data_IF_937491838984
#
_entry.id   IF_937491838984
#
_cell.length_a   1.000
_cell.length_b   1.000
_cell.length_c   1.000
_cell.angle_alpha   90.00
_cell.angle_beta   90.00
_cell.angle_gamma   90.00
#
_symmetry.space_group_name_H-M   'P 1'
#
loop_
_entity.id
_entity.type
_entity.pdbx_description
1 polymer ?
#
# COMPACT_ATOMS: atom_id res chain seq x y z
N UNK A 1 4.18 29.18 -2.32
CA UNK A 1 3.77 28.56 -3.27
C UNK A 1 3.87 26.92 -2.63
N UNK A 2 4.43 26.32 -1.62
CA UNK A 2 4.87 25.12 -1.70
C UNK A 2 2.81 24.75 -0.18
N UNK A 3 2.48 25.47 0.60
CA UNK A 3 1.57 25.48 2.14
C UNK A 3 0.48 25.17 0.44
N UNK A 4 0.25 25.38 -0.90
CA UNK A 4 -0.49 25.22 -1.66
C UNK A 4 -1.49 24.00 -1.87
N UNK A 5 -0.29 23.30 -2.00
CA UNK A 5 -0.80 21.69 -2.40
C UNK A 5 -0.93 20.76 -1.34
N UNK A 6 -1.10 20.48 -0.33
CA UNK A 6 -1.64 19.92 1.59
C UNK A 6 -2.92 19.59 0.83
N UNK A 7 -4.03 20.33 0.35
CA UNK A 7 -5.21 19.94 -0.49
C UNK A 7 -4.82 18.18 -1.32
N UNK A 8 -4.04 18.52 -1.68
CA UNK A 8 -3.76 17.05 -2.71
C UNK A 8 -3.63 16.27 -2.07
N UNK A 9 -2.74 15.99 -0.70
CA UNK A 9 -3.18 15.13 0.32
C UNK A 9 -4.32 14.44 0.65
N UNK A 10 -5.53 15.32 0.83
CA UNK A 10 -6.61 14.71 1.08
C UNK A 10 -7.50 14.17 -0.08
N UNK A 11 -7.07 14.78 -1.30
CA UNK A 11 -7.58 14.51 -2.48
C UNK A 11 -7.68 13.34 -2.86
N UNK A 12 -6.63 12.15 -2.88
CA UNK A 12 -6.58 11.22 -3.20
C UNK A 12 -6.69 10.14 -1.83
N UNK A 13 -8.12 10.51 -1.28
CA UNK A 13 -8.16 9.74 0.18
C UNK A 13 -9.50 8.90 -0.18
N UNK A 14 -9.67 7.38 -0.02
CA UNK A 14 -10.62 6.60 0.11
C UNK A 14 -11.76 6.84 0.43
N UNK A 15 -12.07 7.93 1.81
CA UNK A 15 -12.75 8.72 2.54
C UNK A 15 -13.40 9.64 1.57
N UNK A 16 -12.66 10.72 1.07
CA UNK A 16 -13.09 11.33 -0.16
C UNK A 16 -13.13 11.54 -1.25
N UNK A 17 -12.86 10.00 -2.03
CA UNK A 17 -13.30 9.24 -3.29
C UNK A 17 -14.69 8.99 -3.10
N UNK A 18 -15.08 8.31 -2.15
CA UNK A 18 -16.55 7.77 -1.80
C UNK A 18 -17.15 9.26 -0.98
N UNK A 19 -17.02 9.93 -0.74
CA UNK A 19 -17.76 11.36 -0.72
C UNK A 19 -18.38 11.91 -1.98
N UNK A 20 -17.30 11.99 -2.68
CA UNK A 20 -17.50 12.85 -4.11
C UNK A 20 -18.54 11.65 -5.19
N UNK A 21 -18.33 10.12 -4.71
CA UNK A 21 -19.31 9.43 -5.80
C UNK A 21 -20.42 9.14 -5.02
N UNK A 22 -20.71 9.40 -3.71
CA UNK A 22 -22.10 8.85 -3.05
C UNK A 22 -23.13 10.21 -2.67
N UNK A 23 -22.18 11.25 -3.04
CA UNK A 23 -22.93 12.44 -2.91
C UNK A 23 -23.42 13.47 -3.84
N UNK A 24 -24.62 14.00 -3.72
CA UNK A 24 -25.23 15.43 -4.74
C UNK A 24 -24.02 16.40 -4.59
N UNK A 25 -22.68 16.55 -5.58
CA UNK A 25 -22.54 17.40 -5.37
C UNK A 25 -22.20 18.96 -4.74
N UNK A 26 -21.92 18.83 -3.25
CA UNK A 26 -21.60 20.22 -2.61
C UNK A 26 -20.19 20.08 -1.83
N UNK A 27 -19.36 19.66 -2.22
CA UNK A 27 -17.83 19.23 -1.33
C UNK A 27 -17.52 20.50 -2.24
N UNK A 28 -17.07 21.34 -0.74
CA UNK A 28 -16.35 22.63 -1.89
C UNK A 28 -14.89 22.66 -1.96
N UNK A 29 -14.54 21.48 -1.20
CA UNK A 29 -13.23 21.07 -1.54
C UNK A 29 -13.29 20.44 -2.89
N UNK A 30 -14.22 19.69 -3.57
CA UNK A 30 -13.43 19.12 -4.81
C UNK A 30 -13.55 20.13 -6.17
N UNK A 31 -14.68 21.26 -5.77
CA UNK A 31 -14.35 22.80 -6.41
C UNK A 31 -13.25 22.94 -6.43
N UNK A 32 -12.55 23.48 -4.94
CA UNK A 32 -11.35 24.27 -5.04
C UNK A 32 -10.37 23.68 -5.55
N UNK A 33 -10.30 22.17 -5.62
CA UNK A 33 -9.00 21.74 -6.57
C UNK A 33 -9.37 21.71 -7.81
N UNK A 34 -10.62 21.38 -7.92
CA UNK A 34 -10.75 21.54 -10.00
C UNK A 34 -10.11 22.79 -10.27
N UNK A 35 -11.03 24.08 -9.81
CA UNK A 35 -10.67 25.80 -10.24
C UNK A 35 -9.24 25.67 -9.84
N UNK A 36 -8.58 25.21 -8.83
CA UNK A 36 -7.42 25.26 -8.97
C UNK A 36 -5.92 24.67 -10.15
N UNK A 37 -6.30 23.29 -10.01
CA UNK A 37 -5.39 22.69 -10.95
C UNK A 37 -5.91 22.20 -12.10
N UNK A 38 -6.67 22.52 -12.55
CA UNK A 38 -7.60 22.44 -13.95
C UNK A 38 -7.52 23.40 -14.61
N UNK A 39 -7.15 23.57 -15.89
CA UNK A 39 -7.93 24.45 -16.65
C UNK A 39 -8.51 24.15 -17.34
N UNK A 40 -9.87 25.36 -17.89
CA UNK A 40 -11.27 25.08 -18.45
C UNK A 40 -11.75 23.67 -17.72
N UNK A 41 -12.61 23.35 -16.88
CA UNK A 41 -13.17 22.52 -16.15
C UNK A 41 -14.72 22.08 -16.85
N UNK A 42 -15.16 23.00 -17.53
CA UNK A 42 -16.62 23.20 -17.50
C UNK A 42 -17.28 21.81 -18.60
N UNK A 43 -16.40 21.55 -19.73
CA UNK A 43 -17.07 20.19 -20.35
C UNK A 43 -16.24 19.06 -20.42
N UNK A 44 -15.35 18.86 -19.33
CA UNK A 44 -14.82 17.52 -18.71
C UNK A 44 -15.42 16.74 -18.06
N UNK A 45 -15.44 15.61 -18.65
CA UNK A 45 -16.06 14.30 -17.05
C UNK A 45 -14.67 14.19 -15.92
N UNK A 46 -15.17 13.71 -14.75
CA UNK A 46 -14.47 13.84 -13.46
C UNK A 46 -13.63 12.76 -13.71
N UNK A 47 -13.73 11.62 -14.84
CA UNK A 47 -12.24 10.87 -14.86
C UNK A 47 -11.14 12.22 -15.48
N UNK A 48 -11.40 12.71 -16.49
CA UNK A 48 -10.37 13.40 -17.24
C UNK A 48 -9.75 14.58 -16.14
N UNK A 49 -10.64 15.63 -15.33
CA UNK A 49 -10.30 16.51 -14.37
C UNK A 49 -9.26 15.56 -13.32
N UNK A 50 -9.48 14.14 -12.90
CA UNK A 50 -8.92 13.40 -12.09
C UNK A 50 -7.38 13.38 -12.91
N UNK A 51 -7.15 12.63 -13.85
CA UNK A 51 -6.06 12.46 -14.53
C UNK A 51 -5.30 13.49 -14.79
N UNK A 52 -6.03 15.17 -14.81
CA UNK A 52 -5.27 16.56 -15.21
C UNK A 52 -3.98 16.77 -13.76
N UNK A 53 -5.03 16.81 -12.65
CA UNK A 53 -4.53 17.02 -11.35
C UNK A 53 -3.60 16.10 -10.93
N UNK A 54 -3.56 14.15 -10.98
CA UNK A 54 -2.63 13.63 -10.91
C UNK A 54 -1.55 14.16 -11.87
N UNK A 55 -1.39 14.45 -12.97
CA UNK A 55 -0.72 14.97 -13.98
C UNK A 55 0.39 16.13 -13.64
N UNK A 56 -0.12 16.88 -12.72
CA UNK A 56 0.17 17.95 -12.12
C UNK A 56 1.02 17.27 -10.98
N UNK A 57 0.77 16.79 -9.74
CA UNK A 57 1.34 15.85 -8.98
C UNK A 57 2.82 15.15 -9.35
N UNK A 58 2.35 14.32 -10.68
CA UNK A 58 3.69 13.89 -11.17
C UNK A 58 5.06 14.48 -11.51
N UNK A 59 4.78 16.15 -11.69
CA UNK A 59 5.60 16.70 -11.69
C UNK A 59 6.05 18.13 -10.67
N UNK A 60 5.02 18.22 -9.71
CA UNK A 60 4.99 19.39 -9.31
C UNK A 60 4.89 19.02 -7.57
N UNK A 61 4.60 17.82 -6.85
CA UNK A 61 3.86 17.31 -5.76
C UNK A 61 3.50 15.86 -5.15
N UNK A 62 4.61 15.10 -5.65
CA UNK A 62 4.65 13.21 -5.20
C UNK A 62 4.99 12.69 -4.05
N UNK A 63 3.64 12.96 -3.69
CA UNK A 63 3.52 12.72 -1.94
C UNK A 63 3.04 11.04 -1.97
N UNK A 64 2.80 10.43 -0.82
CA UNK A 64 2.85 9.63 -0.39
C UNK A 64 1.53 8.45 -1.21
N UNK A 65 0.80 8.81 -1.41
CA UNK A 65 -0.20 8.40 -2.64
C UNK A 65 0.40 8.19 -3.65
N UNK A 66 0.92 9.01 -4.25
CA UNK A 66 1.08 9.03 -5.86
C UNK A 66 2.55 7.91 -5.56
N UNK A 67 3.31 8.09 -4.93
CA UNK A 67 4.20 6.25 -4.52
C UNK A 67 3.83 5.27 -4.65
N UNK A 68 2.75 5.25 -3.77
CA UNK A 68 2.07 4.23 -3.20
C UNK A 68 1.28 3.62 -4.81
N UNK A 69 0.64 4.16 -5.09
CA UNK A 69 -0.17 4.22 -6.28
C UNK A 69 0.90 3.89 -7.85
N UNK A 70 1.72 4.88 -7.96
CA UNK A 70 2.96 4.11 -9.10
C UNK A 70 3.18 2.69 -9.03
N UNK A 71 3.30 2.69 -7.42
CA UNK A 71 3.99 1.22 -7.04
C UNK A 71 3.24 0.14 -7.18
N UNK A 72 2.41 0.29 -6.99
CA UNK A 72 0.81 -0.72 -7.46
C UNK A 72 0.65 -0.97 -8.81
N UNK A 73 0.65 -0.14 -9.71
CA UNK A 73 0.73 0.23 -10.66
C UNK A 73 1.90 -0.50 -11.51
N UNK A 74 3.04 -0.41 -11.48
CA UNK A 74 4.39 -0.98 -11.96
C UNK A 74 4.68 -2.37 -11.58
N UNK A 75 4.73 -2.64 -9.93
CA UNK A 75 4.29 -3.94 -9.64
C UNK A 75 3.47 -4.83 -10.00
N UNK A 76 2.08 -4.56 -8.75
CA UNK A 76 1.29 -5.23 -9.29
C UNK A 76 0.43 -5.59 -10.44
N UNK A 77 0.55 -4.54 -11.43
CA UNK A 77 -0.05 -4.77 -12.74
C UNK A 77 1.11 -4.44 -13.74
N UNK A 78 2.03 -4.13 -14.01
CA UNK A 78 3.41 -3.63 -14.72
C UNK A 78 3.84 -5.59 -14.70
N UNK A 79 4.37 -6.18 -14.00
CA UNK A 79 5.55 -7.18 -13.72
C UNK A 79 4.44 -8.56 -13.27
N UNK A 80 3.66 -8.04 -12.26
CA UNK A 80 2.71 -9.50 -11.55
C UNK A 80 1.46 -9.45 -12.45
N UNK A 81 0.86 -10.34 -11.94
CA UNK A 81 -0.82 -10.71 -11.97
C UNK A 81 -1.45 -10.55 -10.75
N UNK A 82 -2.65 -9.68 -10.83
CA UNK A 82 -3.66 -9.49 -9.89
C UNK A 82 -3.74 -11.32 -8.99
N UNK A 83 -4.35 -12.21 -9.67
CA UNK A 83 -4.65 -13.44 -9.55
C UNK A 83 -3.52 -13.83 -8.38
N UNK A 84 -2.74 -13.44 -8.65
CA UNK A 84 -1.06 -14.51 -7.89
C UNK A 84 -0.45 -13.61 -7.03
N UNK A 85 -0.78 -12.09 -6.45
CA UNK A 85 -0.30 -11.31 -5.97
C UNK A 85 -0.98 -10.51 -5.17
N UNK A 86 -0.85 -10.49 -3.91
CA UNK A 86 -1.83 -9.87 -2.89
C UNK A 86 -1.06 -8.31 -2.18
N UNK A 87 -1.16 -7.25 -3.02
CA UNK A 87 -1.04 -5.78 -2.33
C UNK A 87 -1.01 -5.57 -0.80
N UNK A 88 -0.88 -5.15 0.24
CA UNK A 88 -1.37 -4.72 1.98
C UNK A 88 -0.86 -3.28 1.38
N UNK A 89 -1.54 -2.35 2.31
CA UNK A 89 -1.02 -1.30 2.77
C UNK A 89 -1.35 -0.84 4.34
N UNK A 90 -0.33 0.04 4.88
CA UNK A 90 -0.74 0.95 5.87
C UNK A 90 -0.78 -0.59 7.07
N UNK A 91 -0.08 -1.70 7.46
CA UNK A 91 -0.30 -2.52 8.37
C UNK A 91 0.82 -1.83 9.17
N UNK A 92 -0.12 -2.42 10.34
CA UNK A 92 1.13 -2.32 11.84
C UNK A 92 1.77 -3.06 12.25
N UNK A 93 3.30 -2.99 12.40
CA UNK A 93 4.31 -3.63 12.30
C UNK A 93 4.94 -3.05 14.07
N UNK A 94 4.94 -4.11 15.05
CA UNK A 94 5.47 -3.43 16.03
C UNK A 94 4.88 -2.06 16.64
N UNK A 95 6.31 -0.77 16.40
CA UNK A 95 5.63 0.48 16.45
C UNK A 95 5.98 1.30 15.52
N UNK A 96 6.32 0.71 14.24
CA UNK A 96 6.06 0.79 12.59
C UNK A 96 4.53 0.62 12.09
N UNK A 97 4.73 1.28 10.85
CA UNK A 97 3.87 1.16 10.11
C UNK A 97 4.18 1.31 8.69
N UNK A 98 4.09 -0.01 8.04
CA UNK A 98 4.48 -0.58 6.61
C UNK A 98 3.81 0.26 5.29
N UNK A 99 4.27 0.82 5.00
CA UNK A 99 3.67 1.96 3.74
C UNK A 99 2.86 1.09 2.90
N UNK A 100 3.75 0.08 1.88
CA UNK A 100 3.18 -0.74 1.10
C UNK A 100 3.91 -2.49 1.29
N UNK A 101 2.97 -2.89 0.93
CA UNK A 101 3.30 -4.66 1.46
C UNK A 101 3.37 -5.55 -0.31
N UNK A 102 4.01 -6.11 -0.66
CA UNK A 102 3.86 -6.80 -2.35
C UNK A 102 3.75 -8.43 -1.76
N UNK A 103 2.99 -9.08 -1.77
CA UNK A 103 3.23 -10.97 -1.74
C UNK A 103 2.72 -11.66 -3.04
N UNK A 104 4.18 -12.18 -3.44
CA UNK A 104 4.37 -12.65 -4.49
C UNK A 104 5.13 -13.91 -4.56
N UNK A 105 5.31 -15.27 -3.98
CA UNK A 105 6.23 -16.35 -3.91
C UNK A 105 6.82 -15.31 -2.93
N UNK A 106 7.58 -14.42 -2.37
CA UNK A 106 7.81 -13.54 -1.64
C UNK A 106 7.17 -12.30 -0.77
N UNK A 107 7.09 -11.75 0.60
CA UNK A 107 6.78 -10.97 0.72
C UNK A 107 7.97 -9.95 0.85
N UNK A 108 7.66 -8.66 0.12
CA UNK A 108 8.44 -7.35 0.32
C UNK A 108 7.70 -6.30 0.78
N UNK A 109 8.50 -5.51 2.04
CA UNK A 109 8.26 -4.53 2.15
C UNK A 109 8.30 -3.27 1.79
N UNK A 110 7.75 -1.82 1.07
CA UNK A 110 8.06 -1.15 0.49
C UNK A 110 7.81 -0.08 1.27
N UNK A 111 8.92 0.77 1.88
CA UNK A 111 8.74 1.78 2.88
C UNK A 111 8.77 3.28 1.88
N UNK A 112 8.43 4.32 1.78
CA UNK A 112 7.95 5.13 0.90
C UNK A 112 9.01 6.24 1.55
N UNK A 113 9.75 7.11 1.50
CA UNK A 113 10.74 7.97 1.40
C UNK A 113 10.49 9.01 0.41
N UNK A 114 9.35 10.04 0.35
CA UNK A 114 9.44 11.20 -0.63
C UNK A 114 10.32 12.14 -0.28
N UNK A 115 10.64 12.93 -1.54
CA UNK A 115 10.96 14.31 -1.18
C UNK A 115 10.72 15.52 -0.45
N UNK A 116 9.70 15.08 0.25
CA UNK A 116 8.56 15.74 1.47
C UNK A 116 9.16 14.67 2.48
N UNK A 117 9.58 13.92 2.60
CA UNK A 117 10.34 13.06 4.43
C UNK A 117 11.97 13.16 4.45
N UNK A 118 11.59 12.98 6.07
CA UNK A 118 13.03 12.58 6.85
C UNK A 118 12.94 11.43 6.82
N UNK A 119 14.55 11.01 6.92
CA UNK A 119 15.38 9.52 7.30
C UNK A 119 15.30 9.32 8.54
N UNK A 120 14.95 10.53 9.94
CA UNK A 120 15.20 10.21 11.31
C UNK A 120 14.05 8.77 11.70
N UNK A 121 13.46 8.54 11.30
CA UNK A 121 12.65 7.41 11.58
C UNK A 121 13.14 5.82 10.82
N UNK A 122 13.73 6.28 10.10
CA UNK A 122 13.87 5.00 8.96
C UNK A 122 14.71 3.55 10.01
N UNK A 123 15.60 4.30 10.29
CA UNK A 123 16.09 2.82 11.32
C UNK A 123 15.22 2.20 12.47
N UNK A 124 14.16 2.64 12.77
CA UNK A 124 13.30 2.24 13.72
C UNK A 124 12.20 1.21 12.90
N UNK A 125 12.05 2.18 11.63
CA UNK A 125 10.65 1.61 10.91
C UNK A 125 11.76 -0.05 10.39
N UNK A 126 12.95 0.26 9.71
CA UNK A 126 13.35 -1.31 9.26
C UNK A 126 13.79 -2.29 10.35
N UNK A 127 14.41 -1.68 11.63
CA UNK A 127 14.22 -3.20 12.46
C UNK A 127 12.88 -3.54 12.88
N UNK A 128 11.87 -2.78 13.04
CA UNK A 128 10.29 -3.48 13.07
C UNK A 128 9.66 -4.31 11.53
N UNK A 129 9.96 -3.94 10.58
CA UNK A 129 9.79 -4.48 9.82
C UNK A 129 10.30 -6.09 9.57
N UNK A 130 11.37 -5.86 10.11
CA UNK A 130 12.55 -7.36 9.75
C UNK A 130 11.71 -8.09 10.56
N UNK A 131 11.05 -7.94 12.21
CA UNK A 131 10.41 -8.55 12.91
C UNK A 131 9.19 -9.34 12.26
N UNK A 132 8.88 -8.98 10.97
CA UNK A 132 7.31 -10.04 10.63
C UNK A 132 7.53 -9.73 8.93
N UNK A 133 8.47 -9.39 8.80
CA UNK A 133 8.89 -9.80 7.28
C UNK A 133 10.72 -9.93 6.41
N UNK A 134 10.77 -10.90 5.93
CA UNK A 134 12.67 -10.90 5.37
C UNK A 134 12.92 -10.19 4.36
N UNK A 135 11.70 -9.71 3.87
CA UNK A 135 12.41 -8.67 2.71
C UNK A 135 12.02 -7.26 3.06
N UNK A 136 13.25 -6.45 2.98
CA UNK A 136 12.37 -4.75 2.97
C UNK A 136 13.11 -3.61 2.05
N UNK A 137 12.46 -3.31 1.40
CA UNK A 137 13.36 -2.03 0.43
C UNK A 137 12.72 -0.70 0.50
N UNK A 138 13.69 0.50 0.88
CA UNK A 138 13.00 1.69 0.47
C UNK A 138 13.14 2.05 -0.83
N UNK A 139 11.69 2.97 -1.31
CA UNK A 139 11.44 3.49 -2.23
C UNK A 139 12.04 5.11 -2.41
N UNK A 140 12.27 5.39 -3.05
CA UNK A 140 12.53 7.12 -2.63
C UNK A 140 13.00 7.72 -4.53
N UNK A 141 12.95 9.08 -4.24
CA UNK A 141 13.13 10.03 -5.60
C UNK A 141 15.23 9.67 -6.17
N UNK A 142 14.96 9.96 -7.18
CA UNK A 142 16.56 10.04 -7.62
C UNK A 142 17.15 11.43 -7.13
N UNK A 143 16.56 12.35 -6.28
CA UNK A 143 17.40 13.30 -5.33
C UNK A 143 17.39 13.15 -3.77
N UNK A 144 17.14 11.82 -3.37
CA UNK A 144 17.36 11.13 -2.66
C UNK A 144 18.18 10.01 -1.87
N UNK A 145 18.13 9.53 -3.64
CA UNK A 145 19.55 8.10 -3.72
C UNK A 145 20.39 8.18 -3.25
N UNK A 146 21.12 8.85 -3.14
CA UNK A 146 22.51 8.52 -2.53
C UNK A 146 22.57 9.09 -1.31
N UNK A 147 21.94 9.53 -0.67
CA UNK A 147 21.49 9.75 0.75
C UNK A 147 21.10 8.14 1.08
N UNK A 148 20.15 7.57 0.83
CA UNK A 148 19.48 6.29 0.99
C UNK A 148 20.78 4.85 0.64
N UNK A 149 21.00 5.54 0.07
CA UNK A 149 22.95 4.28 0.05
C UNK A 149 23.44 4.49 0.94
N UNK A 150 23.65 5.58 1.63
CA UNK A 150 24.94 5.79 2.35
C UNK A 150 24.26 5.30 3.87
N UNK A 151 23.15 5.79 3.91
CA UNK A 151 22.48 5.26 5.01
C UNK A 151 22.42 3.61 5.16
N UNK A 152 22.09 2.78 4.44
CA UNK A 152 21.82 1.91 4.31
C UNK A 152 23.12 0.99 3.84
N UNK A 153 24.31 1.58 3.59
CA UNK A 153 25.55 0.39 3.39
C UNK A 153 25.51 -0.51 4.68
N UNK A 154 25.84 -2.06 3.78
CA UNK A 154 25.96 -3.03 3.92
C UNK A 154 24.77 -3.73 4.84
N UNK A 155 23.61 -3.21 4.52
CA UNK A 155 22.51 -3.90 5.23
C UNK A 155 21.72 -4.40 3.82
N UNK A 156 20.75 -5.54 4.13
CA UNK A 156 20.64 -6.32 3.23
C UNK A 156 18.96 -5.57 2.71
N UNK A 157 19.06 -4.52 3.09
CA UNK A 157 18.01 -3.50 2.57
C UNK A 157 18.19 -2.99 1.19
N UNK A 158 16.81 -3.48 0.27
CA UNK A 158 16.60 -2.95 -1.37
C UNK A 158 16.56 -1.79 -0.96
N UNK A 159 17.05 -0.79 -2.43
CA UNK A 159 16.98 0.38 -2.81
C UNK A 159 15.86 0.86 -3.94
N UNK A 160 15.05 1.40 -4.02
CA UNK A 160 14.03 1.41 -5.38
C UNK A 160 14.29 2.87 -5.92
N UNK A 161 14.37 3.49 -6.91
CA UNK A 161 14.18 5.16 -7.38
C UNK A 161 13.30 4.90 -8.16
N UNK A 162 12.14 5.72 -7.86
CA UNK A 162 11.30 6.42 -8.48
C UNK A 162 11.17 7.57 -9.81
N UNK A 163 12.05 7.45 -10.78
CA UNK A 163 12.19 8.22 -11.85
C UNK A 163 11.23 9.05 -11.64
N UNK A 164 11.95 10.51 -12.60
CA UNK A 164 10.61 11.42 -12.94
C UNK A 164 9.98 10.98 -14.31
N UNK A 165 10.29 10.05 -14.90
CA UNK A 165 9.04 9.27 -15.73
C UNK A 165 8.41 8.48 -14.73
N UNK A 166 8.38 8.55 -13.94
CA UNK A 166 7.37 7.73 -12.87
C UNK A 166 7.35 6.20 -13.36
N UNK A 167 8.55 5.66 -13.10
CA UNK A 167 9.05 4.38 -13.64
C UNK A 167 10.26 3.57 -12.26
N UNK A 168 10.38 2.41 -12.03
CA UNK A 168 11.33 2.00 -11.12
C UNK A 168 12.97 2.05 -11.69
N UNK A 169 13.67 3.03 -11.34
CA UNK A 169 14.71 2.80 -12.80
C UNK A 169 15.35 1.06 -12.15
N UNK A 170 16.26 1.20 -13.42
CA UNK A 170 16.87 -0.10 -13.89
C UNK A 170 18.22 0.22 -13.31
N UNK A 171 18.75 1.24 -13.00
CA UNK A 171 20.29 1.92 -12.75
C UNK A 171 20.31 2.39 -11.27
N UNK A 172 19.49 2.53 -11.13
CA UNK A 172 19.56 3.54 -9.37
C UNK A 172 18.84 2.67 -8.79
N UNK A 173 19.29 1.20 -8.69
CA UNK A 173 18.59 0.49 -7.79
C UNK A 173 19.39 -1.33 -6.89
N UNK A 174 18.73 -1.15 -5.95
CA UNK A 174 19.56 -2.60 -4.98
C UNK A 174 18.61 -3.19 -4.38
N UNK A 175 18.47 -4.37 -4.82
CA UNK A 175 17.13 -5.63 -5.28
C UNK A 175 17.23 -5.88 -3.21
N UNK A 176 16.66 -5.88 -2.59
CA UNK A 176 16.35 -6.24 -1.15
C UNK A 176 16.38 -8.25 -1.58
N UNK A 177 17.71 -8.29 -0.45
CA UNK A 177 18.30 -9.55 -0.30
C UNK A 177 16.86 -10.44 1.87
N UNK A 178 16.55 -11.85 1.32
CA UNK A 178 16.14 -12.15 2.31
C UNK A 178 17.02 -12.20 3.97
N UNK A 179 16.94 -11.95 4.59
CA UNK A 179 16.92 -11.93 5.78
C UNK A 179 15.83 -12.25 6.91
N UNK A 180 15.92 -13.79 7.26
CA UNK A 180 15.30 -14.18 8.41
C UNK A 180 15.73 -14.20 9.93
N UNK A 181 17.11 -13.34 10.54
CA UNK A 181 17.63 -13.70 11.43
C UNK A 181 16.80 -13.15 12.89
N UNK A 182 15.85 -11.81 12.26
CA UNK A 182 14.75 -11.27 12.91
C UNK A 182 13.60 -11.38 13.08
N UNK A 183 13.05 -12.35 12.55
CA UNK A 183 12.04 -12.84 12.22
C UNK A 183 11.72 -13.08 13.70
N UNK A 184 10.53 -12.56 14.46
CA UNK A 184 9.75 -12.93 15.61
C UNK A 184 8.47 -13.30 15.73
N UNK A 185 7.74 -14.41 16.46
CA UNK A 185 6.63 -15.06 16.11
C UNK A 185 5.76 -13.80 16.79
N UNK A 186 5.83 -12.79 17.50
CA UNK A 186 4.47 -12.68 18.20
C UNK A 186 4.34 -11.45 16.95
N UNK A 187 5.36 -10.44 16.30
CA UNK A 187 5.38 -9.50 15.46
C UNK A 187 4.66 -10.14 14.23
N UNK A 188 4.84 -11.32 13.47
CA UNK A 188 4.26 -11.99 12.70
C UNK A 188 2.74 -12.55 13.17
N UNK A 189 2.50 -13.24 14.24
CA UNK A 189 1.17 -13.07 14.82
C UNK A 189 0.41 -11.86 15.05
N UNK A 190 0.86 -11.02 15.66
CA UNK A 190 -0.34 -9.17 15.43
C UNK A 190 -0.56 -9.16 13.87
N UNK A 191 0.08 -9.25 12.66
CA UNK A 191 -0.41 -8.75 11.85
C UNK A 191 -1.70 -9.90 10.81
N UNK A 192 -1.81 -10.65 11.72
CA UNK A 192 -2.60 -12.29 11.26
C UNK A 192 -3.96 -11.52 12.31
N UNK A 193 -5.25 -12.07 11.70
CA UNK A 193 -6.53 -11.71 11.81
C UNK A 193 -6.78 -13.30 12.72
N UNK A 194 -7.76 -12.89 13.71
CA UNK A 194 -8.08 -14.31 14.05
C UNK A 194 -8.19 -15.40 13.22
N UNK A 195 -9.27 -15.24 12.27
CA UNK A 195 -9.48 -16.80 11.28
C UNK A 195 -8.23 -17.08 10.91
N UNK A 196 -7.20 -15.91 10.53
CA UNK A 196 -5.64 -16.59 9.78
C UNK A 196 -4.93 -17.64 10.91
N UNK A 197 -4.57 -17.12 12.34
CA UNK A 197 -3.98 -17.45 12.62
C UNK A 197 -4.32 -19.21 13.67
N UNK A 198 -5.71 -19.12 13.43
CA UNK A 198 -6.57 -20.26 13.74
C UNK A 198 -6.02 -21.15 12.65
N UNK A 199 -6.74 -20.96 11.42
CA UNK A 199 -6.05 -21.96 9.88
C UNK A 199 -4.89 -22.09 10.68
N UNK A 200 -4.11 -21.66 10.53
CA UNK A 200 -2.58 -21.91 10.69
C UNK A 200 -2.53 -22.96 11.67
N UNK A 201 -3.13 -22.93 12.82
CA UNK A 201 -2.74 -23.69 14.03
C UNK A 201 -3.85 -24.84 13.86
N UNK A 202 -4.75 -24.66 13.31
CA UNK A 202 -5.61 -25.94 12.87
C UNK A 202 -4.90 -26.64 11.87
N UNK A 203 -4.56 -25.95 10.71
CA UNK A 203 -3.76 -26.86 9.72
C UNK A 203 -2.11 -27.53 10.24
N UNK A 204 -1.13 -26.76 11.20
CA UNK A 204 -0.16 -27.30 11.76
C UNK A 204 -0.45 -28.52 13.03
N UNK A 205 -1.44 -28.61 13.88
CA UNK A 205 -1.39 -29.31 15.08
C UNK A 205 -2.89 -29.92 15.03
N UNK A 206 -3.46 -29.52 14.21
CA UNK A 206 -5.01 -30.46 13.94
C UNK A 206 -6.22 -29.93 14.85
N UNK A 207 -5.83 -28.61 15.66
CA UNK A 207 -6.49 -28.48 17.04
C UNK A 207 -6.28 -26.69 17.01
N UNK A 208 -7.58 -26.68 17.54
CA UNK A 208 -7.29 -25.09 18.98
C UNK A 208 -6.78 -25.29 19.86
N UNK A 209 -6.28 -24.01 20.86
CA UNK A 209 -6.17 -24.60 22.05
C UNK A 209 -7.57 -23.99 23.28
N UNK A 210 -7.60 -25.18 23.46
CA UNK A 210 -9.00 -24.99 24.61
C UNK A 210 -8.59 -24.01 26.16
N UNK A 211 -9.70 -22.61 25.51
CA UNK A 211 -9.31 -21.36 26.64
C UNK A 211 -10.41 -20.83 26.81
N UNK A 212 -10.13 -20.47 27.34
CA UNK A 212 -11.38 -19.20 27.76
C UNK A 212 -11.77 -17.93 26.96
N UNK A 213 -12.68 -17.26 26.53
CA UNK A 213 -12.57 -16.58 25.73
C UNK A 213 -11.42 -15.10 25.94
N UNK A 214 -11.14 -14.99 27.17
CA UNK A 214 -10.15 -14.03 27.83
C UNK A 214 -8.88 -14.69 27.66
N UNK A 215 -8.47 -15.62 27.58
CA UNK A 215 -7.04 -16.30 27.15
C UNK A 215 -7.19 -16.91 25.93
N UNK A 216 -7.78 -16.85 25.30
CA UNK A 216 -7.86 -17.53 23.78
C UNK A 216 -6.83 -16.97 22.90
N UNK A 217 -6.67 -15.23 22.90
CA UNK A 217 -5.10 -15.51 21.83
C UNK A 217 -4.44 -15.15 22.74
N UNK A 218 -3.50 -15.02 23.85
CA UNK A 218 -2.98 -15.47 24.14
C UNK A 218 -2.06 -17.01 24.32
N UNK A 219 -2.96 -18.46 24.09
CA UNK A 219 -3.23 -19.34 23.84
C UNK A 219 -3.12 -19.81 22.62
N UNK A 220 -3.12 -18.87 21.83
CA UNK A 220 -2.86 -18.94 20.44
C UNK A 220 -1.79 -18.58 19.82
N UNK A 221 -0.91 -17.60 20.48
CA UNK A 221 -0.09 -16.79 20.49
C UNK A 221 1.20 -18.25 20.88
N UNK A 222 1.06 -18.59 21.82
CA UNK A 222 1.94 -19.59 22.82
C UNK A 222 2.03 -20.55 21.76
N UNK A 223 0.72 -21.31 21.19
CA UNK A 223 0.60 -22.46 20.29
C UNK A 223 1.67 -22.27 19.15
N UNK A 224 1.57 -20.96 18.30
CA UNK A 224 1.62 -20.76 17.12
C UNK A 224 3.57 -20.24 17.43
N UNK A 225 3.60 -19.94 18.46
CA UNK A 225 5.07 -19.47 18.89
C UNK A 225 6.15 -20.99 18.99
N UNK A 226 5.79 -22.31 18.97
CA UNK A 226 5.60 -23.62 18.81
C UNK A 226 6.33 -24.09 17.67
N UNK A 227 5.34 -23.39 16.45
CA UNK A 227 6.02 -23.39 15.02
C UNK A 227 7.55 -22.91 14.77
N UNK A 228 8.19 -23.73 13.81
CA UNK A 228 9.49 -23.54 13.44
C UNK A 228 9.16 -21.83 12.66
N UNK A 229 10.16 -20.65 13.16
CA UNK A 229 9.95 -19.56 12.97
C UNK A 229 9.55 -19.24 11.45
N UNK A 230 10.65 -19.71 10.22
CA UNK A 230 10.68 -20.16 9.04
C UNK A 230 9.23 -20.35 8.35
N UNK A 231 8.70 -21.56 9.05
CA UNK A 231 7.59 -22.46 8.77
C UNK A 231 6.75 -21.82 9.23
N UNK A 232 6.68 -21.00 9.97
CA UNK A 232 5.62 -20.17 10.56
C UNK A 232 5.18 -18.74 9.89
N UNK A 233 5.91 -17.77 9.17
CA UNK A 233 6.60 -17.21 8.51
C UNK A 233 5.66 -17.72 7.27
N UNK A 234 6.17 -18.59 6.29
CA UNK A 234 5.56 -18.78 4.84
C UNK A 234 3.95 -19.45 5.29
N UNK A 235 3.65 -20.12 6.25
CA UNK A 235 2.33 -20.29 6.65
C UNK A 235 1.53 -18.80 7.15
N UNK A 236 1.90 -17.69 7.58
CA UNK A 236 1.49 -16.73 7.46
C UNK A 236 1.37 -16.04 6.29
N UNK A 237 2.38 -15.84 5.94
CA UNK A 237 2.34 -15.37 3.82
C UNK A 237 1.13 -15.72 3.07
N UNK A 238 1.02 -17.65 3.42
CA UNK A 238 -0.16 -17.67 3.07
C UNK A 238 -1.30 -17.26 2.88
N UNK A 239 -1.96 -17.09 4.39
CA UNK A 239 -2.92 -16.31 4.74
C UNK A 239 -3.17 -15.20 4.25
N UNK A 240 -2.44 -14.15 4.88
CA UNK A 240 -2.12 -12.93 4.14
C UNK A 240 -2.54 -12.63 2.15
N UNK A 241 -1.67 -13.38 1.81
CA UNK A 241 -2.06 -13.52 0.50
C UNK A 241 -3.74 -13.45 0.23
N UNK A 242 -4.27 -14.36 0.78
CA UNK A 242 -5.73 -14.61 0.45
C UNK A 242 -6.74 -13.17 0.66
N UNK A 243 -5.60 -12.32 1.33
CA UNK A 243 -6.68 -11.06 1.68
C UNK A 243 -6.99 -10.10 0.21
N UNK A 244 -6.19 -10.74 -0.93
CA UNK A 244 -6.93 -9.90 -1.89
C UNK A 244 -8.18 -10.55 -2.45
N UNK A 245 -9.07 -9.61 -2.69
CA UNK A 245 -10.82 -9.44 -3.07
C UNK A 245 -10.95 -8.85 -4.24
N UNK A 246 -10.26 -8.57 -5.07
CA UNK A 246 -10.40 -7.35 -5.94
C UNK A 246 -10.74 -8.14 -7.14
N UNK A 247 -12.19 -7.60 -8.35
CA UNK A 247 -12.74 -7.68 -8.98
C UNK A 247 -12.20 -7.66 -10.19
N UNK A 248 -10.92 -8.67 -10.76
CA UNK A 248 -10.37 -8.33 -11.84
C UNK A 248 -10.67 -7.42 -13.21
N UNK A 249 -11.83 -7.99 -13.82
CA UNK A 249 -12.67 -7.24 -14.78
C UNK A 249 -12.71 -5.74 -14.48
N UNK A 250 -13.71 -5.42 -13.15
CA UNK A 250 -13.85 -3.69 -13.17
C UNK A 250 -12.56 -3.80 -12.85
N UNK A 251 -11.92 -3.87 -12.04
CA UNK A 251 -10.39 -3.03 -11.46
C UNK A 251 -9.76 -2.97 -12.59
N UNK A 252 -9.64 -3.66 -13.71
CA UNK A 252 -9.00 -2.91 -15.23
C UNK A 252 -9.58 -1.87 -15.89
N UNK A 253 -11.06 -1.46 -15.39
CA UNK A 253 -11.68 -0.13 -16.17
C UNK A 253 -11.49 0.78 -15.24
N UNK A 254 -10.70 0.65 -14.26
CA UNK A 254 -10.05 2.06 -13.12
C UNK A 254 -9.25 2.65 -13.99
N UNK A 255 -8.86 3.88 -13.84
CA UNK A 255 -8.29 4.78 -14.66
C UNK A 255 -6.97 4.60 -13.53
N UNK A 256 -5.83 4.74 -14.03
CA UNK A 256 -4.46 4.40 -13.39
C UNK A 256 -4.14 5.32 -12.01
N UNK A 257 -4.64 6.50 -11.88
CA UNK A 257 -4.66 7.72 -11.03
C UNK A 257 -5.37 6.71 -9.85
N UNK A 258 -6.16 6.27 -9.78
CA UNK A 258 -7.38 5.76 -8.42
C UNK A 258 -7.17 4.43 -8.53
N UNK A 259 -6.12 3.34 -9.27
CA UNK A 259 -6.30 2.55 -8.80
C UNK A 259 -5.81 1.82 -7.66
N UNK A 260 -4.62 2.34 -7.08
CA UNK A 260 -4.65 2.33 -5.43
C UNK A 260 -5.64 2.31 -4.37
N UNK A 261 -6.38 3.68 -4.66
CA UNK A 261 -7.63 3.98 -3.59
C UNK A 261 -8.69 2.72 -3.68
N UNK A 262 -8.85 2.06 -5.05
CA UNK A 262 -9.86 1.44 -5.46
C UNK A 262 -9.51 0.25 -4.87
N UNK A 263 -8.00 -0.46 -5.32
CA UNK A 263 -7.61 -1.93 -4.65
C UNK A 263 -7.87 -1.75 -3.02
N UNK A 264 -7.36 -0.89 -2.65
CA UNK A 264 -7.51 -1.03 -0.86
C UNK A 264 -8.98 -0.47 -0.27
N UNK A 265 -9.82 -0.21 -1.23
CA UNK A 265 -11.23 -0.05 -0.43
C UNK A 265 -11.77 -0.69 -0.49
N UNK A 266 -11.66 -2.22 -0.99
CA UNK A 266 -13.21 -3.47 -1.49
C UNK A 266 -14.02 -3.19 -1.92
N UNK A 267 -14.06 -2.35 -2.62
CA UNK A 267 -15.55 -1.76 -3.15
C UNK A 267 -17.04 -2.93 -3.35
N UNK A 268 -17.86 -2.62 -3.07
CA UNK A 268 -18.81 -3.48 -3.56
C UNK A 268 -19.47 -3.50 -4.65
N UNK A 269 -20.61 -4.28 -4.78
CA UNK A 269 -21.14 -4.04 -6.58
C UNK A 269 -21.67 -2.58 -7.13
N UNK A 270 -22.70 -2.10 -5.57
CA UNK A 270 -23.14 -0.68 -5.55
C UNK A 270 -21.74 0.16 -6.28
N UNK A 271 -20.70 0.13 -5.32
CA UNK A 271 -19.41 1.23 -5.23
C UNK A 271 -19.30 0.91 -6.37
N UNK A 272 -19.19 0.05 -7.11
CA UNK A 272 -18.37 -0.04 -8.34
C UNK A 272 -19.08 0.41 -9.95
N UNK A 273 -20.47 0.57 -9.83
CA UNK A 273 -21.62 1.25 -10.45
C UNK A 273 -21.44 2.93 -10.16
N UNK A 274 -21.40 3.32 -9.15
CA UNK A 274 -21.19 4.45 -9.17
C UNK A 274 -19.92 5.35 -8.81
N UNK A 275 -19.00 4.52 -8.60
CA UNK A 275 -17.65 4.93 -9.14
C UNK A 275 -17.67 5.40 -10.98
N UNK A 276 -18.21 4.71 -11.57
CA UNK A 276 -18.25 4.58 -12.81
C UNK A 276 -19.48 5.79 -13.31
N UNK A 277 -20.35 5.42 -12.92
CA UNK A 277 -21.19 7.02 -13.30
C UNK A 277 -20.43 8.00 -12.89
N UNK A 278 -20.13 8.31 -11.96
CA UNK A 278 -18.87 9.71 -11.32
C UNK A 278 -18.18 9.36 -12.29
N UNK A 279 -17.26 9.11 -12.85
CA UNK A 279 -16.01 9.09 -13.86
C UNK A 279 -16.47 9.68 -14.97
N UNK A 280 -17.82 9.37 -15.79
CA UNK A 280 -17.99 9.79 -16.68
C UNK A 280 -19.39 11.07 -16.47
N UNK A 281 -19.76 11.39 -15.30
CA UNK A 281 -20.30 12.41 -15.48
C UNK A 281 -19.99 14.26 -15.87
N UNK A 282 -19.88 14.91 -16.31
CA UNK A 282 -19.88 16.11 -16.63
C UNK A 282 -19.65 16.89 -15.49
N UNK A 283 -18.87 17.64 -15.15
CA UNK A 283 -18.27 18.56 -14.32
C UNK A 283 -19.39 19.75 -14.27
N UNK A 284 -19.72 19.55 -13.16
CA UNK A 284 -21.19 20.84 -12.79
C UNK A 284 -22.57 20.33 -13.42
N UNK A 285 -22.76 19.40 -13.87
CA UNK A 285 -23.89 18.59 -14.45
C UNK A 285 -24.06 17.22 -13.46
#
# INVERSE_FOLDING_TARGET
>A
MTENNLILNRFFTQNFLFSMVNSNFNDTTYGAVIQRFVSAPRDKDNGALISEIYKFMSKAYRNEYFYQNTLLNKLLLGKHSVNTTTALTQVPICKSKADFILINGKAVVYEIKTDLDSFDRLDTQLRDYFKAFNHVCVVTSESQYERAVNILQGTQVGIYVLTPQNTISTKLRKEPEENNSQLDHTAIFKILHKREYENILLQYFGKLPVASQVFYYGECLKQFSQIPIVRAYRMALKQLKKRNRIRVNEFKKIPYELKSLIYFASPSTSDWQAINGFLNQKYGG
#
